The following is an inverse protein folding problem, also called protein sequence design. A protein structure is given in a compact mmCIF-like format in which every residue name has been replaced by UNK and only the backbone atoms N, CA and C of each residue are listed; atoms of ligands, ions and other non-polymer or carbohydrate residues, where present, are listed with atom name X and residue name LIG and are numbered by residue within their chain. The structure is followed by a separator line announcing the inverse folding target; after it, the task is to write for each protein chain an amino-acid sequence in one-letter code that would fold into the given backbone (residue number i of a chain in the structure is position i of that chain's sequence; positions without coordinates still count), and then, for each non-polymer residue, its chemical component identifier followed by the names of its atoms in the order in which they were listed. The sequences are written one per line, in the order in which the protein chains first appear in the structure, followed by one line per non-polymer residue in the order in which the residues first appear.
data_IF_490222202060
#
_entry.id   IF_490222202060
#
_cell.length_a   1.000
_cell.length_b   1.000
_cell.length_c   1.000
_cell.angle_alpha   90.00
_cell.angle_beta   90.00
_cell.angle_gamma   90.00
#
_symmetry.space_group_name_H-M   'P 1'
#
loop_
_entity.id
_entity.type
_entity.pdbx_description
1 polymer ?
#
# COMPACT_ATOMS: atom_id res chain seq x y z
N UNK A 1 3.17 -18.24 -41.02
CA UNK A 1 3.48 -17.62 -39.46
C UNK A 1 2.42 -17.59 -38.74
N UNK A 2 1.46 -18.30 -38.29
CA UNK A 2 0.65 -18.17 -37.42
C UNK A 2 0.98 -17.71 -35.83
N UNK A 3 0.92 -16.37 -35.38
CA UNK A 3 1.67 -15.46 -34.21
C UNK A 3 0.18 -16.19 -32.96
N UNK A 4 1.08 -17.05 -32.51
CA UNK A 4 0.09 -17.44 -31.21
C UNK A 4 0.06 -16.32 -30.16
N UNK A 5 -0.83 -15.61 -30.05
CA UNK A 5 -1.59 -14.47 -28.58
C UNK A 5 -1.46 -15.60 -27.56
N UNK A 6 -0.87 -15.56 -26.58
CA UNK A 6 -0.60 -16.06 -25.66
C UNK A 6 -1.61 -15.21 -24.35
N UNK A 7 -2.53 -15.57 -24.24
CA UNK A 7 -3.65 -14.75 -23.41
C UNK A 7 -3.25 -15.11 -22.17
N UNK A 8 -2.24 -14.78 -21.46
CA UNK A 8 -2.57 -15.10 -19.84
C UNK A 8 -2.99 -14.80 -19.11
N UNK A 9 -4.09 -16.09 -18.79
CA UNK A 9 -4.93 -15.78 -17.92
C UNK A 9 -4.47 -15.71 -16.98
N UNK A 10 -4.23 -14.54 -15.79
CA UNK A 10 -3.65 -14.55 -14.34
C UNK A 10 -5.32 -15.34 -13.63
N UNK A 11 -5.00 -16.99 -13.49
CA UNK A 11 -5.94 -17.25 -11.84
C UNK A 11 -5.85 -16.44 -11.12
N UNK A 12 -6.51 -15.21 -11.00
CA UNK A 12 -6.59 -15.36 -9.24
C UNK A 12 -6.89 -16.15 -8.30
N UNK A 13 -6.14 -16.20 -7.63
CA UNK A 13 -6.05 -16.78 -6.16
C UNK A 13 -7.62 -16.76 -6.17
N UNK A 14 -8.23 -17.56 -5.74
CA UNK A 14 -9.57 -17.79 -5.29
C UNK A 14 -10.20 -17.21 -3.82
N UNK A 15 -9.92 -16.26 -3.57
CA UNK A 15 -10.35 -14.95 -2.58
C UNK A 15 -12.15 -15.73 -1.72
N UNK A 16 -11.57 -15.94 -1.00
CA UNK A 16 -13.18 -16.26 -0.62
C UNK A 16 -14.23 -15.39 -0.37
N UNK A 17 -15.23 -14.99 -1.16
CA UNK A 17 -16.29 -14.06 -0.71
C UNK A 17 -17.24 -14.57 0.18
N UNK A 18 -17.08 -13.71 0.79
CA UNK A 18 -18.11 -13.30 2.27
C UNK A 18 -18.43 -12.06 2.26
N UNK A 19 -19.41 -11.31 2.12
CA UNK A 19 -19.81 -9.54 2.11
C UNK A 19 -20.24 -9.42 3.38
N UNK A 20 -21.27 -10.68 4.48
CA UNK A 20 -21.26 -10.24 5.52
C UNK A 20 -20.66 -9.90 6.66
N UNK A 21 -18.80 -9.52 6.02
CA UNK A 21 -17.91 -8.91 6.63
C UNK A 21 -17.37 -7.68 6.30
N UNK A 22 -18.09 -7.53 4.89
CA UNK A 22 -17.97 -5.53 4.60
C UNK A 22 -18.69 -4.68 5.37
N UNK A 23 -17.49 -3.76 5.13
CA UNK A 23 -17.66 -2.25 6.17
C UNK A 23 -18.61 -1.80 5.11
N UNK A 24 -19.85 -1.23 5.69
CA UNK A 24 -20.56 0.04 5.08
C UNK A 24 -19.90 1.03 4.43
N UNK A 25 -20.78 1.30 3.58
CA UNK A 25 -19.70 2.56 2.42
C UNK A 25 -19.23 3.71 3.40
N UNK A 26 -20.48 4.03 4.28
CA UNK A 26 -20.22 5.39 4.93
C UNK A 26 -19.18 5.23 5.91
N UNK A 27 -18.88 3.83 6.61
CA UNK A 27 -17.52 3.78 7.37
C UNK A 27 -15.93 3.24 6.39
N UNK A 28 -16.08 3.28 5.26
CA UNK A 28 -15.67 3.25 4.58
C UNK A 28 -14.97 4.95 3.46
N UNK A 29 -15.79 5.92 4.06
CA UNK A 29 -15.46 6.90 3.46
C UNK A 29 -14.30 7.66 3.79
N UNK A 30 -13.93 7.74 4.90
CA UNK A 30 -12.50 8.34 5.47
C UNK A 30 -11.83 8.03 4.59
N UNK A 31 -11.61 6.68 4.00
CA UNK A 31 -10.83 5.85 3.38
C UNK A 31 -10.49 6.12 2.16
N UNK A 32 -11.75 6.15 1.38
CA UNK A 32 -11.78 6.51 0.34
C UNK A 32 -11.57 8.05 -0.09
N UNK A 33 -11.41 9.14 0.86
CA UNK A 33 -11.59 10.36 0.84
C UNK A 33 -9.51 10.79 1.03
N UNK A 34 -8.96 9.75 2.21
CA UNK A 34 -7.60 9.81 2.38
C UNK A 34 -6.66 9.67 1.18
N UNK A 35 -7.07 9.16 -0.06
CA UNK A 35 -6.27 9.23 -1.65
C UNK A 35 -4.64 9.03 -1.27
N UNK A 36 -4.09 9.13 -0.44
CA UNK A 36 -2.57 9.29 0.48
C UNK A 36 -2.40 8.60 1.08
N UNK A 37 -1.51 7.48 1.40
CA UNK A 37 -1.35 6.94 2.33
C UNK A 37 0.22 6.96 2.59
N UNK A 38 1.39 6.54 3.30
CA UNK A 38 2.75 6.32 4.07
C UNK A 38 2.82 4.60 4.38
N UNK A 39 3.19 3.98 3.52
CA UNK A 39 3.65 2.13 4.03
C UNK A 39 5.10 2.60 4.42
N UNK A 40 5.45 1.81 5.40
CA UNK A 40 6.84 1.45 6.09
C UNK A 40 6.88 0.44 6.31
N UNK A 41 8.17 -0.32 4.91
CA UNK A 41 8.26 -1.68 5.73
C UNK A 41 10.21 -1.51 5.95
N UNK A 42 9.65 -1.58 7.83
CA UNK A 42 10.71 -2.33 8.73
C UNK A 42 10.62 -3.33 9.11
N UNK A 43 12.12 -4.27 9.46
CA UNK A 43 12.08 -5.45 10.50
C UNK A 43 13.93 -6.07 10.21
N UNK A 44 13.86 -7.21 10.73
CA UNK A 44 15.03 -7.62 10.85
C UNK A 44 15.79 -7.76 9.38
N UNK A 45 15.08 -7.38 8.37
CA UNK A 45 15.59 -7.58 7.02
C UNK A 45 16.43 -6.53 6.83
N UNK A 46 16.13 -5.39 7.30
CA UNK A 46 16.76 -4.10 7.47
C UNK A 46 18.16 -3.86 8.09
N UNK A 47 18.79 -4.67 8.74
CA UNK A 47 19.87 -5.19 9.29
C UNK A 47 21.09 -5.97 8.22
N UNK A 48 20.51 -6.62 7.61
CA UNK A 48 21.20 -7.07 6.38
C UNK A 48 21.07 -5.98 5.05
N UNK A 49 20.66 -5.30 4.57
CA UNK A 49 20.27 -4.27 3.71
C UNK A 49 20.19 -4.81 2.52
N UNK A 50 19.70 -5.72 2.06
CA UNK A 50 19.70 -6.00 0.91
C UNK A 50 18.17 -6.66 0.69
N UNK A 51 17.05 -5.84 1.18
CA UNK A 51 15.59 -5.69 1.06
C UNK A 51 15.03 -6.89 1.75
N UNK A 52 13.74 -7.43 2.00
CA UNK A 52 12.45 -7.65 3.04
C UNK A 52 12.45 -9.17 2.62
N UNK A 53 12.99 -9.31 1.55
CA UNK A 53 12.86 -11.30 0.26
C UNK A 53 14.64 -11.74 0.59
N UNK A 54 15.25 -11.43 1.28
CA UNK A 54 16.85 -11.57 1.43
C UNK A 54 17.01 -12.90 2.25
N UNK A 55 15.91 -13.00 3.03
CA UNK A 55 16.03 -14.67 3.84
C UNK A 55 15.76 -15.33 2.66
N UNK A 56 14.87 -15.41 2.36
CA UNK A 56 14.21 -16.23 1.24
C UNK A 56 15.00 -16.40 -0.38
N UNK A 57 15.29 -14.93 -0.58
CA UNK A 57 16.45 -15.62 -1.85
C UNK A 57 17.67 -16.21 -1.63
N UNK A 58 18.74 -15.79 -0.83
CA UNK A 58 19.22 -16.60 -0.57
C UNK A 58 19.43 -17.97 0.53
N UNK A 59 18.34 -18.16 0.66
CA UNK A 59 18.19 -19.17 1.43
C UNK A 59 19.06 -19.26 2.69
N UNK A 60 18.89 -18.22 3.36
CA UNK A 60 19.64 -17.97 4.66
C UNK A 60 18.77 -18.83 5.44
N UNK A 61 19.64 -20.24 6.38
CA UNK A 61 18.97 -20.83 7.13
C UNK A 61 18.65 -20.03 8.32
N UNK A 62 17.18 -20.66 8.97
CA UNK A 62 16.48 -19.65 9.63
C UNK A 62 17.16 -19.51 10.86
N UNK A 63 17.84 -20.40 11.96
CA UNK A 63 18.66 -20.02 13.23
C UNK A 63 19.75 -19.29 12.39
N UNK A 64 20.43 -19.21 11.80
CA UNK A 64 21.62 -18.35 10.88
C UNK A 64 20.86 -16.91 10.69
N UNK A 65 19.74 -16.51 9.90
CA UNK A 65 18.85 -15.32 9.79
C UNK A 65 18.66 -14.81 11.39
N UNK A 66 18.06 -15.76 12.22
CA UNK A 66 17.32 -15.59 13.67
C UNK A 66 18.75 -13.94 14.46
N UNK A 67 20.02 -14.96 14.03
CA UNK A 67 21.59 -14.20 14.68
C UNK A 67 21.24 -12.70 14.57
N UNK A 68 20.31 -12.18 13.49
CA UNK A 68 20.02 -10.48 13.12
C UNK A 68 19.79 -10.00 14.66
N UNK A 69 18.89 -11.00 14.81
CA UNK A 69 18.36 -10.18 16.62
C UNK A 69 19.06 -9.76 17.59
N UNK A 70 20.04 -9.98 17.55
CA UNK A 70 21.26 -9.28 18.77
C UNK A 70 21.65 -8.15 18.12
N UNK A 71 22.09 -8.12 16.62
CA UNK A 71 22.06 -6.81 16.62
C UNK A 71 21.36 -5.67 16.12
N UNK A 72 19.49 -5.99 16.34
CA UNK A 72 19.02 -5.09 16.32
C UNK A 72 18.39 -4.25 16.68
N UNK A 73 18.98 -3.18 17.27
CA UNK A 73 19.34 -2.28 18.10
C UNK A 73 18.57 -0.55 17.90
N UNK A 74 17.91 -0.65 16.39
CA UNK A 74 17.06 1.16 16.09
C UNK A 74 17.47 1.85 16.76
N UNK A 75 18.63 2.30 16.83
CA UNK A 75 19.29 3.39 18.09
C UNK A 75 18.35 5.29 17.80
N UNK A 76 18.18 4.90 16.41
CA UNK A 76 17.33 6.29 16.39
C UNK A 76 16.17 6.11 16.02
N UNK A 77 15.65 5.21 15.53
CA UNK A 77 13.92 5.00 16.21
C UNK A 77 13.00 5.67 16.59
N UNK A 78 12.39 6.53 16.01
CA UNK A 78 11.06 7.33 17.12
C UNK A 78 9.71 7.23 15.91
N UNK A 79 8.73 6.72 16.88
CA UNK A 79 7.57 6.65 16.00
C UNK A 79 7.13 8.15 15.50
N UNK A 80 6.98 8.72 16.07
CA UNK A 80 7.04 10.74 16.07
C UNK A 80 7.84 10.87 14.95
N UNK A 81 8.84 10.63 14.61
CA UNK A 81 9.60 10.90 13.62
C UNK A 81 9.13 10.25 12.11
N UNK A 82 8.39 9.06 12.60
CA UNK A 82 7.67 8.90 11.46
C UNK A 82 6.48 9.00 10.95
N UNK A 83 5.83 9.67 11.83
CA UNK A 83 4.16 9.94 12.04
C UNK A 83 4.79 11.47 11.20
N UNK A 84 5.54 12.15 11.95
CA UNK A 84 5.92 13.34 11.48
C UNK A 84 6.24 13.58 10.20
N UNK A 85 7.16 12.53 9.30
CA UNK A 85 7.44 12.57 7.74
C UNK A 85 6.28 12.76 6.73
N UNK A 86 5.12 10.97 7.44
CA UNK A 86 4.07 11.12 7.20
C UNK A 86 3.24 12.69 7.21
N UNK A 87 3.33 12.97 7.85
CA UNK A 87 2.35 14.09 7.81
C UNK A 87 2.77 15.81 7.19
N UNK A 88 4.29 15.53 7.01
CA UNK A 88 4.92 16.55 5.87
C UNK A 88 4.86 16.19 4.51
N UNK A 89 4.67 14.71 4.22
CA UNK A 89 3.79 14.30 3.35
C UNK A 89 2.86 14.54 2.54
N UNK A 90 1.75 14.70 3.73
CA UNK A 90 0.42 15.42 2.86
C UNK A 90 -0.26 13.82 3.26
N UNK A 91 -0.03 12.71 3.63
CA UNK A 91 -0.74 11.32 4.19
C UNK A 91 -1.85 11.60 5.53
N UNK A 92 -2.60 10.95 4.74
CA UNK A 92 -4.21 11.20 5.47
C UNK A 92 -4.30 9.97 6.32
N UNK A 93 -3.29 8.18 5.76
CA UNK A 93 -3.09 7.67 6.66
C UNK A 93 -1.67 6.95 6.68
N UNK A 94 -1.27 5.76 7.62
CA UNK A 94 -0.31 5.01 7.46
C UNK A 94 -0.77 3.90 7.69
N UNK A 95 0.55 3.28 7.00
CA UNK A 95 0.72 1.41 7.20
C UNK A 95 2.15 1.16 7.49
N UNK A 96 2.22 0.21 9.00
CA UNK A 96 3.86 -0.06 9.34
C UNK A 96 3.53 -1.45 9.44
N UNK A 97 4.79 -2.11 8.65
CA UNK A 97 5.36 -3.38 9.51
C UNK A 97 5.41 -4.16 10.78
N UNK A 98 4.03 -4.32 11.31
CA UNK A 98 4.36 -5.28 12.58
C UNK A 98 5.02 -6.82 12.13
N UNK A 99 4.66 -7.59 11.37
CA UNK A 99 5.48 -8.26 11.36
C UNK A 99 5.45 -8.56 9.84
N UNK A 100 6.74 -9.32 8.74
CA UNK A 100 6.77 -9.55 7.80
C UNK A 100 7.15 -11.45 7.82
N UNK A 101 7.47 -11.46 6.61
CA UNK A 101 7.72 -13.28 6.27
C UNK A 101 8.47 -13.50 6.90
N UNK A 102 9.90 -13.04 7.02
CA UNK A 102 10.76 -13.43 7.95
C UNK A 102 10.32 -14.10 9.59
N UNK A 103 8.98 -13.69 9.94
CA UNK A 103 8.42 -14.13 11.65
C UNK A 103 8.72 -13.00 12.67
N UNK A 104 9.83 -11.95 12.31
CA UNK A 104 9.85 -11.26 13.02
C UNK A 104 9.14 -10.34 13.47
N UNK A 105 8.67 -9.98 14.93
CA UNK A 105 7.62 -9.04 15.28
C UNK A 105 7.93 -8.20 15.97
N UNK A 106 7.55 -6.62 15.25
CA UNK A 106 7.63 -5.48 15.96
C UNK A 106 7.62 -4.78 17.28
N UNK A 107 6.53 -6.12 18.00
CA UNK A 107 5.61 -5.60 18.96
C UNK A 107 5.75 -7.11 19.84
N UNK A 108 5.46 -6.14 21.07
CA UNK A 108 5.31 -7.25 21.92
C UNK A 108 4.47 -8.39 22.09
N UNK A 109 4.75 -9.25 22.26
CA UNK A 109 4.01 -10.47 21.74
C UNK A 109 4.01 -11.82 22.94
N UNK A 110 2.78 -12.54 23.03
CA UNK A 110 3.13 -13.56 23.73
C UNK A 110 3.66 -14.41 23.58
N UNK A 111 3.70 -14.62 21.71
CA UNK A 111 4.10 -15.68 20.83
C UNK A 111 5.68 -15.69 21.16
N UNK A 112 6.72 -16.76 21.59
CA UNK A 112 7.58 -16.88 21.97
C UNK A 112 8.85 -15.49 22.09
N UNK A 113 9.96 -15.91 21.27
CA UNK A 113 11.20 -14.17 21.94
C UNK A 113 11.69 -13.66 20.61
N UNK A 114 11.15 -14.22 19.55
CA UNK A 114 11.50 -13.84 18.53
C UNK A 114 10.67 -12.42 18.10
N UNK A 115 10.60 -11.32 18.80
CA UNK A 115 10.76 -9.73 18.59
C UNK A 115 11.55 -8.75 19.24
N UNK A 116 11.11 -7.76 18.73
CA UNK A 116 12.16 -6.43 19.45
C UNK A 116 12.50 -6.60 21.02
N UNK A 117 11.11 -6.79 21.66
CA UNK A 117 11.45 -6.42 22.91
C UNK A 117 12.89 -7.44 23.09
N UNK A 118 12.99 -8.86 22.68
CA UNK A 118 14.09 -9.70 23.16
C UNK A 118 15.11 -9.59 22.25
N UNK A 119 15.57 -8.27 21.85
CA UNK A 119 16.37 -7.97 20.91
C UNK A 119 17.29 -6.64 21.77
N UNK A 120 18.40 -6.14 20.93
CA UNK A 120 18.74 -4.80 21.42
C UNK A 120 18.08 -3.36 21.90
N UNK A 121 17.13 -3.60 21.15
CA UNK A 121 16.57 -2.78 21.16
C UNK A 121 15.43 -2.28 22.00
N UNK A 122 14.97 -3.28 22.72
CA UNK A 122 14.10 -3.32 24.19
C UNK A 122 13.00 -2.68 23.78
N UNK A 123 12.35 -2.22 22.92
CA UNK A 123 10.94 -2.03 22.87
C UNK A 123 10.30 -2.68 21.73
N UNK A 124 9.00 -1.82 22.25
CA UNK A 124 7.99 -2.30 21.06
C UNK A 124 7.46 -0.99 20.31
N UNK A 125 8.13 -1.31 18.89
CA UNK A 125 8.02 -0.46 17.87
C UNK A 125 6.90 0.02 17.54
N UNK A 126 5.76 -0.84 17.37
CA UNK A 126 4.76 -0.71 17.32
C UNK A 126 3.72 0.21 17.78
N UNK A 127 3.78 -0.21 19.09
CA UNK A 127 3.05 1.33 20.27
C UNK A 127 3.83 2.35 20.31
N UNK A 128 4.71 2.78 20.04
CA UNK A 128 5.48 3.46 19.63
C UNK A 128 4.96 4.58 18.66
N UNK A 129 4.42 3.81 17.75
CA UNK A 129 3.81 4.37 16.28
C UNK A 129 2.70 4.44 16.43
N UNK A 130 1.75 3.58 17.01
CA UNK A 130 0.54 3.77 17.32
C UNK A 130 0.18 4.84 18.23
N UNK A 131 0.87 4.96 19.13
CA UNK A 131 0.66 6.23 19.81
C UNK A 131 1.10 7.85 19.29
N UNK A 132 2.65 7.70 18.90
CA UNK A 132 2.38 8.85 18.21
C UNK A 132 1.33 9.47 17.06
N UNK A 133 0.69 7.91 16.36
CA UNK A 133 -0.21 8.23 15.18
C UNK A 133 -1.35 8.88 15.81
N UNK A 134 -1.84 8.11 16.85
CA UNK A 134 -2.89 9.10 17.80
C UNK A 134 -2.64 10.56 18.27
N UNK A 135 -2.05 10.68 19.03
CA UNK A 135 -1.11 12.08 19.25
C UNK A 135 -1.45 13.09 18.11
N UNK A 136 -1.06 12.44 16.84
CA UNK A 136 -1.01 13.41 15.49
C UNK A 136 -2.45 13.49 14.91
N UNK A 137 -3.23 12.33 15.49
CA UNK A 137 -4.54 12.70 14.52
C UNK A 137 -4.64 12.22 13.61
N UNK A 138 -3.26 11.27 13.04
CA UNK A 138 -3.27 9.97 11.99
C UNK A 138 -4.11 8.74 12.41
N UNK A 139 -4.22 8.13 10.94
CA UNK A 139 -4.88 7.15 10.83
C UNK A 139 -4.07 6.08 11.03
N UNK A 140 -4.21 5.13 11.79
CA UNK A 140 -2.65 4.09 11.83
C UNK A 140 -3.54 2.97 11.58
N UNK A 141 -2.75 2.29 10.93
CA UNK A 141 -2.56 0.97 10.10
C UNK A 141 -1.27 -0.15 10.17
N UNK A 142 -1.39 -1.16 10.60
CA UNK A 142 -0.39 -2.27 10.69
C UNK A 142 -0.76 -3.42 9.53
N UNK A 143 0.17 -3.85 8.57
CA UNK A 143 0.42 -4.85 7.81
C UNK A 143 0.93 -5.47 9.08
N UNK A 144 0.46 -7.14 8.83
CA UNK A 144 0.77 -8.34 8.95
C UNK A 144 0.74 -9.50 7.87
N UNK A 145 1.96 -9.96 8.47
CA UNK A 145 2.34 -11.50 7.32
C UNK A 145 1.52 -12.78 7.77
N UNK A 146 0.32 -13.46 7.82
CA UNK A 146 0.35 -14.74 8.02
C UNK A 146 1.19 -15.90 7.99
N UNK A 147 2.15 -15.51 7.09
CA UNK A 147 2.57 -16.76 6.06
C UNK A 147 4.58 -16.39 7.27
N UNK A 148 5.26 -17.31 7.66
CA UNK A 148 6.39 -17.24 8.30
C UNK A 148 7.27 -18.67 7.69
N UNK A 149 8.12 -18.30 7.25
CA UNK A 149 9.61 -18.62 6.62
C UNK A 149 9.97 -19.66 7.47
N UNK A 150 9.89 -19.74 9.07
CA UNK A 150 11.04 -20.35 9.87
C UNK A 150 10.20 -21.35 10.00
N UNK A 151 8.54 -21.84 9.74
CA UNK A 151 7.82 -23.08 9.74
C UNK A 151 8.23 -23.58 8.53
N UNK A 152 8.57 -25.24 8.90
CA UNK A 152 8.10 -25.61 7.44
C UNK A 152 6.53 -25.95 6.63
N UNK A 153 5.80 -26.07 7.55
CA UNK A 153 4.52 -26.22 7.48
C UNK A 153 3.53 -24.83 6.14
N UNK A 154 5.05 -24.11 6.63
CA UNK A 154 4.57 -22.88 4.97
C UNK A 154 4.83 -23.74 3.81
N UNK A 155 5.76 -23.91 3.50
CA UNK A 155 6.92 -24.69 2.26
C UNK A 155 5.49 -26.12 1.93
N UNK A 156 5.63 -26.58 2.85
CA UNK A 156 5.11 -28.58 2.76
C UNK A 156 3.89 -28.76 3.98
N UNK A 157 2.75 -27.85 3.42
CA UNK A 157 1.67 -27.65 4.73
C UNK A 157 0.75 -29.07 5.10
N UNK A 158 1.06 -29.64 4.02
CA UNK A 158 0.31 -31.56 3.85
C UNK A 158 1.62 -32.04 4.46
N UNK A 159 2.75 -32.18 4.44
CA UNK A 159 3.74 -33.24 4.93
C UNK A 159 4.01 -32.53 6.51
N UNK A 160 4.24 -31.89 6.93
CA UNK A 160 4.54 -30.69 8.52
C UNK A 160 2.92 -30.05 9.15
N UNK A 161 1.74 -30.77 8.44
CA UNK A 161 0.34 -30.20 9.20
C UNK A 161 0.36 -29.82 10.24
N UNK A 162 0.82 -30.23 11.34
CA UNK A 162 1.13 -29.83 12.64
C UNK A 162 1.58 -28.11 12.95
N UNK A 163 2.70 -28.68 12.31
CA UNK A 163 3.60 -27.65 12.22
C UNK A 163 2.86 -26.03 11.69
N UNK A 164 1.92 -26.36 10.51
CA UNK A 164 1.49 -25.60 10.01
C UNK A 164 0.07 -24.85 10.74
N UNK A 165 -0.53 -25.92 11.35
CA UNK A 165 -1.25 -25.41 12.47
C UNK A 165 -0.90 -24.31 13.61
N UNK A 166 0.29 -24.79 13.74
CA UNK A 166 0.89 -24.03 14.93
C UNK A 166 1.16 -22.30 14.64
N UNK A 167 2.15 -22.73 13.33
CA UNK A 167 1.88 -20.81 12.29
C UNK A 167 0.55 -20.05 12.31
N UNK A 168 -0.50 -21.36 12.22
CA UNK A 168 -1.99 -20.53 11.81
C UNK A 168 -2.37 -20.04 13.22
N UNK A 169 -2.25 -20.61 14.57
CA UNK A 169 -2.57 -20.49 15.73
C UNK A 169 -1.51 -18.85 16.41
N UNK A 170 -0.73 -19.26 15.78
CA UNK A 170 0.35 -17.85 15.81
C UNK A 170 -0.04 -16.84 15.22
N UNK A 171 -0.28 -16.72 13.80
CA UNK A 171 -1.75 -15.85 13.31
C UNK A 171 -2.53 -14.90 14.03
N UNK A 172 -3.30 -15.79 14.34
CA UNK A 172 -4.53 -15.40 15.46
C UNK A 172 -4.65 -14.79 17.23
N UNK A 173 -3.28 -15.33 17.27
CA UNK A 173 -2.76 -14.84 18.51
C UNK A 173 -2.27 -13.22 18.26
N UNK A 174 -1.50 -13.90 17.22
CA UNK A 174 -0.20 -11.93 16.66
C UNK A 174 -1.71 -10.85 16.61
N UNK A 175 -2.91 -11.74 15.68
CA UNK A 175 -3.31 -10.74 15.25
C UNK A 175 -4.85 -10.09 16.31
N UNK A 176 -4.49 -10.73 16.99
CA UNK A 176 -5.88 -10.64 18.71
C UNK A 176 -5.22 -9.33 19.05
N UNK A 177 -3.57 -9.63 19.43
CA UNK A 177 -2.93 -8.83 20.67
C UNK A 177 -2.60 -7.27 20.09
N UNK A 178 -2.67 -7.46 18.44
CA UNK A 178 -2.25 -5.94 18.14
C UNK A 178 -3.63 -5.35 17.62
N UNK A 179 -4.49 -5.83 17.84
CA UNK A 179 -5.76 -5.09 17.74
C UNK A 179 -6.74 -5.13 19.20
N UNK A 180 -6.26 -5.39 20.25
CA UNK A 180 -6.85 -5.22 21.63
C UNK A 180 -5.90 -4.38 22.43
N UNK A 181 -4.73 -4.61 22.51
CA UNK A 181 -3.84 -4.09 23.08
C UNK A 181 -3.20 -2.63 22.80
N UNK A 182 -3.11 -2.30 21.28
CA UNK A 182 -3.10 -1.06 20.94
C UNK A 182 -3.92 0.40 20.78
N UNK A 183 -4.89 -0.23 21.05
CA UNK A 183 -5.74 0.96 21.04
C UNK A 183 -6.35 0.63 19.52
N UNK A 184 -6.67 2.15 18.94
CA UNK A 184 -7.87 2.25 17.72
C UNK A 184 -6.68 2.13 16.07
N UNK A 185 -6.98 0.91 15.90
CA UNK A 185 -6.51 0.40 14.61
C UNK A 185 -7.26 0.75 13.14
N UNK A 186 -7.03 1.51 12.34
CA UNK A 186 -7.84 2.02 11.36
C UNK A 186 -7.78 1.19 10.10
N UNK A 187 -6.34 0.73 9.85
CA UNK A 187 -6.37 -0.64 8.77
C UNK A 187 -5.03 -1.61 8.94
N UNK A 188 -5.75 -2.58 9.10
CA UNK A 188 -5.08 -4.16 8.81
C UNK A 188 -4.93 -4.43 7.69
N UNK A 189 -3.53 -4.04 7.24
CA UNK A 189 -3.29 -4.95 5.67
C UNK A 189 -2.28 -6.21 6.15
N UNK A 190 -2.99 -6.94 5.26
CA UNK A 190 -2.75 -8.60 5.41
C UNK A 190 -1.73 -8.68 4.50
N UNK A 191 -0.51 -9.42 4.02
CA UNK A 191 0.34 -10.03 3.34
C UNK A 191 0.59 -11.36 3.05
N UNK A 192 0.21 -12.55 1.89
CA UNK A 192 0.66 -14.17 1.77
C UNK A 192 -0.37 -14.65 2.52
N UNK A 193 -1.33 -14.30 2.96
CA UNK A 193 -2.42 -15.10 3.74
C UNK A 193 -3.29 -15.72 2.24
N UNK A 194 -3.24 -15.44 1.00
CA UNK A 194 -4.02 -16.43 -0.01
C UNK A 194 -3.72 -17.95 -0.49
N UNK A 195 -4.00 -18.82 -0.41
CA UNK A 195 -3.95 -20.31 -0.61
C UNK A 195 -2.77 -19.88 -1.60
N UNK A 196 -2.69 -18.99 -2.71
CA UNK A 196 -1.26 -19.50 -3.76
C UNK A 196 -0.37 -19.18 -3.22
N UNK A 197 -0.18 -18.60 -2.20
CA UNK A 197 1.20 -18.71 -1.45
C UNK A 197 1.92 -19.90 -0.80
N UNK A 198 0.98 -20.73 0.10
CA UNK A 198 1.23 -21.98 0.82
C UNK A 198 1.73 -22.70 -0.21
N UNK A 199 2.75 -23.28 0.41
CA UNK A 199 3.57 -24.93 -0.35
C UNK A 199 4.32 -24.43 -1.80
N UNK A 200 4.48 -22.63 -1.86
CA UNK A 200 4.80 -22.05 -2.86
C UNK A 200 5.91 -22.46 -2.96
N UNK A 201 6.84 -22.04 -2.34
CA UNK A 201 8.33 -22.29 -2.52
C UNK A 201 8.94 -23.28 -1.72
N UNK A 202 8.71 -24.43 -1.83
CA UNK A 202 8.97 -25.95 -1.73
C UNK A 202 9.97 -26.52 -2.63
N UNK A 203 9.80 -25.84 -4.18
CA UNK A 203 10.67 -26.61 -4.84
C UNK A 203 12.36 -25.71 -4.54
N UNK A 204 11.93 -24.01 -4.69
CA UNK A 204 12.91 -23.61 -4.28
C UNK A 204 13.89 -24.10 -2.83
N UNK A 205 13.07 -24.58 -1.97
CA UNK A 205 13.67 -24.76 -0.46
C UNK A 205 14.60 -25.93 -0.87
N UNK A 206 14.16 -27.03 -1.15
CA UNK A 206 15.12 -28.48 -1.79
C UNK A 206 16.10 -28.45 -2.74
N UNK A 207 16.35 -27.07 -3.35
CA UNK A 207 17.50 -26.77 -4.04
C UNK A 207 16.79 -27.03 -5.50
N UNK A 208 16.23 -26.90 -6.13
CA UNK A 208 15.38 -26.79 -6.72
C UNK A 208 15.34 -28.50 -7.51
N UNK A 209 15.28 -29.12 -6.74
CA UNK A 209 15.21 -30.66 -7.30
C UNK A 209 14.05 -31.37 -7.69
N UNK A 210 13.31 -30.21 -7.79
CA UNK A 210 11.97 -30.84 -8.39
C UNK A 210 10.44 -31.70 -7.92
N UNK A 211 10.99 -31.91 -6.22
CA UNK A 211 9.82 -33.14 -6.12
C UNK A 211 8.80 -32.13 -5.63
N UNK A 212 8.55 -30.90 -5.38
CA UNK A 212 7.95 -29.84 -5.11
C UNK A 212 7.16 -28.96 -6.30
N UNK A 213 6.18 -29.06 -7.18
CA UNK A 213 6.41 -28.48 -8.69
C UNK A 213 5.43 -27.04 -8.49
N UNK A 214 4.57 -26.74 -7.45
CA UNK A 214 3.42 -26.15 -7.49
C UNK A 214 4.39 -24.57 -8.04
N UNK A 215 3.60 -23.91 -8.47
CA UNK A 215 3.91 -22.39 -9.02
C UNK A 215 2.74 -21.37 -8.37
N UNK A 216 2.83 -19.92 -8.63
CA UNK A 216 1.92 -19.04 -8.13
C UNK A 216 0.65 -19.37 -8.76
N UNK A 217 0.36 -20.00 -10.18
CA UNK A 217 -0.84 -20.27 -11.12
C UNK A 217 -1.88 -21.39 -10.75
N UNK A 218 -1.52 -21.83 -9.50
CA UNK A 218 -2.31 -23.19 -8.82
C UNK A 218 -2.36 -22.89 -7.87
N UNK A 219 -3.60 -22.41 -7.01
CA UNK A 219 -3.88 -22.19 -5.67
C UNK A 219 -3.61 -23.63 -4.73
N UNK A 220 -3.08 -23.70 -3.73
CA UNK A 220 -2.82 -24.46 -2.50
C UNK A 220 -4.51 -25.39 -2.74
N UNK A 221 -4.70 -26.46 -2.33
CA UNK A 221 -5.60 -27.51 -2.51
C UNK A 221 -5.66 -28.35 -1.14
N UNK A 222 -4.58 -28.72 -0.21
CA UNK A 222 -5.02 -29.35 1.05
C UNK A 222 -5.53 -29.01 1.60
N UNK A 223 -5.27 -29.69 2.94
CA UNK A 223 -6.55 -29.66 4.09
C UNK A 223 -5.68 -28.22 5.02
N UNK A 224 -4.74 -27.53 4.71
CA UNK A 224 -4.58 -26.40 5.62
C UNK A 224 -5.21 -25.73 4.94
N UNK A 225 -6.29 -24.66 5.80
CA UNK A 225 -6.93 -23.53 5.52
C UNK A 225 -6.34 -22.43 6.86
N UNK A 226 -6.26 -21.18 5.90
CA UNK A 226 -5.82 -19.80 7.08
C UNK A 226 -7.43 -19.46 7.83
N UNK A 227 -8.22 -20.23 7.46
CA UNK A 227 -9.99 -19.91 7.99
C UNK A 227 -10.10 -18.47 7.89
N UNK A 228 -10.12 -17.85 7.04
CA UNK A 228 -9.86 -16.41 6.47
C UNK A 228 -11.23 -15.62 7.51
N UNK A 229 -12.44 -16.17 6.74
CA UNK A 229 -13.72 -15.88 7.02
C UNK A 229 -13.79 -15.81 8.72
N UNK A 230 -12.99 -16.71 9.34
CA UNK A 230 -12.93 -16.82 10.92
C UNK A 230 -12.61 -15.80 11.78
N UNK A 231 -10.96 -15.66 10.85
CA UNK A 231 -9.72 -14.54 11.23
C UNK A 231 -10.54 -13.35 11.02
N UNK A 232 -11.17 -12.64 9.74
CA UNK A 232 -11.80 -11.98 9.72
C UNK A 232 -13.16 -11.32 11.05
N UNK A 233 -13.71 -12.62 10.97
CA UNK A 233 -14.76 -12.15 12.04
C UNK A 233 -14.31 -11.97 13.59
N UNK A 234 -13.25 -12.29 13.80
CA UNK A 234 -12.23 -11.61 15.20
C UNK A 234 -11.77 -10.53 14.72
N UNK A 235 -11.49 -10.15 14.04
CA UNK A 235 -10.92 -8.59 13.93
C UNK A 235 -12.06 -8.16 13.72
N UNK A 236 -13.29 -8.43 13.11
CA UNK A 236 -14.52 -7.37 13.31
C UNK A 236 -15.05 -7.23 14.26
N UNK A 237 -14.43 -8.20 15.48
CA UNK A 237 -15.74 -8.20 16.75
C UNK A 237 -14.50 -7.27 17.97
N UNK A 238 -13.30 -7.04 17.58
CA UNK A 238 -12.18 -6.48 17.95
C UNK A 238 -12.30 -5.31 17.45
N UNK A 239 -12.71 -5.16 16.30
CA UNK A 239 -12.83 -3.42 15.51
C UNK A 239 -13.33 -3.96 14.72
N UNK A 240 -14.66 -3.11 14.62
CA UNK A 240 -15.88 -3.09 13.73
C UNK A 240 -15.64 -2.62 12.91
N UNK A 241 -14.61 -1.23 12.97
CA UNK A 241 -14.69 -0.03 11.50
C UNK A 241 -13.31 -0.26 11.07
N UNK A 242 -12.28 -1.27 11.02
CA UNK A 242 -11.29 -1.41 10.83
C UNK A 242 -11.18 -1.71 9.45
N UNK A 243 -10.66 -1.10 8.40
CA UNK A 243 -10.02 -1.59 7.20
C UNK A 243 -9.69 -2.56 6.72
N UNK A 244 -10.20 -3.61 5.98
CA UNK A 244 -9.21 -4.99 6.03
C UNK A 244 -8.89 -4.93 4.07
N UNK A 245 -7.91 -5.23 3.94
CA UNK A 245 -7.08 -5.46 3.00
C UNK A 245 -7.60 -6.83 1.96
N UNK A 246 -7.31 -7.94 0.82
CA UNK A 246 -7.89 -8.67 0.63
C UNK A 246 -7.16 -10.14 0.51
N UNK A 247 -5.56 -9.46 1.01
CA UNK A 247 -4.83 -10.46 1.47
C UNK A 247 -4.57 -11.49 2.32
N UNK A 248 -5.63 -11.61 3.10
CA UNK A 248 -5.70 -12.77 4.25
C UNK A 248 -6.59 -13.81 3.45
N UNK A 249 -6.75 -13.69 2.39
CA UNK A 249 -7.35 -14.74 2.07
C UNK A 249 -9.07 -14.87 1.52
N UNK A 250 -9.29 -13.44 2.40
CA UNK A 250 -11.00 -13.02 2.34
C UNK A 250 -10.92 -11.92 1.12
N UNK A 251 -11.78 -12.09 0.94
CA UNK A 251 -12.22 -10.21 -0.40
C UNK A 251 -11.90 -9.33 0.07
N UNK A 252 -11.56 -9.33 1.64
CA UNK A 252 -11.28 -7.49 1.74
C UNK A 252 -12.20 -6.67 1.70
N UNK A 253 -12.19 -5.45 2.23
CA UNK A 253 -13.11 -4.34 1.89
C UNK A 253 -12.82 -3.34 0.61
N UNK A 254 -11.32 -3.50 -0.11
CA UNK A 254 -10.88 -3.18 -0.93
C UNK A 254 -9.92 -4.01 -1.63
N UNK A 255 -9.36 -3.26 -2.80
CA UNK A 255 -8.59 -4.26 -3.92
C UNK A 255 -6.87 -3.66 -3.96
N UNK A 256 -6.33 -4.54 -3.74
CA UNK A 256 -5.31 -4.19 -3.96
C UNK A 256 -4.33 -4.43 -5.27
N UNK A 257 -3.67 -3.27 -5.62
CA UNK A 257 -2.40 -3.37 -6.73
C UNK A 257 -1.12 -3.25 -6.35
N UNK A 258 -0.53 -4.09 -6.54
CA UNK A 258 1.20 -3.80 -6.27
C UNK A 258 2.03 -3.50 -7.57
N UNK A 259 3.04 -2.33 -7.64
CA UNK A 259 4.48 -1.92 -7.92
C UNK A 259 3.49 -1.41 -9.50
N UNK A 260 2.35 -2.21 -10.17
CA UNK A 260 2.10 -1.60 -11.63
C UNK A 260 0.59 -1.42 -11.60
N UNK A 261 0.40 -0.38 -11.91
CA UNK A 261 -1.06 0.66 -11.98
C UNK A 261 -1.70 -0.10 -13.20
N UNK A 262 -2.95 -0.86 -12.89
CA UNK A 262 -3.41 -1.82 -13.98
C UNK A 262 -4.29 -0.93 -14.28
N UNK A 263 -5.14 0.39 -13.31
CA UNK A 263 -6.28 0.71 -13.98
C UNK A 263 -7.26 0.78 -12.68
N UNK A 264 -8.66 1.61 -13.42
CA UNK A 264 -9.26 1.78 -12.37
C UNK A 264 -10.01 0.21 -11.99
N UNK A 265 -10.89 -0.18 -11.34
CA UNK A 265 -10.97 -1.29 -10.57
C UNK A 265 -13.01 -0.84 -10.50
N UNK A 266 -13.58 -1.75 -10.34
CA UNK A 266 -15.07 -1.70 -9.88
C UNK A 266 -15.60 -1.51 -8.08
N UNK A 267 -14.21 -2.00 -7.58
CA UNK A 267 -14.55 -2.02 -5.81
C UNK A 267 -13.51 -1.04 -5.29
N UNK A 268 -13.57 -0.21 -4.34
CA UNK A 268 -12.23 0.45 -3.79
C UNK A 268 -11.07 -0.05 -4.04
N UNK A 269 -10.38 0.63 -4.23
CA UNK A 269 -8.70 0.03 -4.47
C UNK A 269 -7.69 0.92 -4.18
N UNK A 270 -6.75 -0.01 -4.19
CA UNK A 270 -5.10 0.94 -3.60
C UNK A 270 -4.32 0.53 -4.63
N UNK A 271 -3.38 1.24 -4.75
CA UNK A 271 -1.99 1.35 -5.24
C UNK A 271 -0.45 0.71 -4.41
N UNK A 272 0.20 -0.23 -4.10
CA UNK A 272 1.08 -0.06 -3.30
C UNK A 272 2.32 -0.13 -4.00
N UNK A 273 3.52 0.78 -3.75
CA UNK A 273 4.42 0.95 -4.60
C UNK A 273 5.77 1.57 -3.42
N UNK A 274 6.84 1.47 -3.93
CA UNK A 274 8.22 1.73 -3.05
C UNK A 274 8.41 3.18 -4.05
N UNK A 275 8.63 4.18 -2.90
CA UNK A 275 9.45 5.55 -3.39
C UNK A 275 10.78 5.24 -4.36
N UNK A 276 11.29 4.33 -3.04
CA UNK A 276 12.71 3.32 -4.06
C UNK A 276 12.80 2.30 -4.64
N UNK A 277 13.15 2.70 -6.27
CA UNK A 277 13.09 1.44 -7.06
C UNK A 277 14.23 0.33 -6.83
N UNK A 278 14.06 -0.13 -5.64
CA UNK A 278 15.00 -1.34 -4.99
C UNK A 278 14.19 -2.69 -4.51
N UNK A 279 13.44 -2.58 -3.25
CA UNK A 279 13.25 -3.10 -2.45
C UNK A 279 12.43 -2.85 -1.82
N UNK A 280 10.74 -3.25 -0.56
CA UNK A 280 10.24 -2.65 0.14
C UNK A 280 11.13 -2.43 0.93
N UNK A 281 11.81 -2.85 1.66
CA UNK A 281 12.64 -2.99 3.05
C UNK A 281 14.18 -2.14 2.60
N UNK A 282 14.81 -1.79 3.22
CA UNK A 282 15.70 -0.84 3.06
C UNK A 282 17.17 -1.43 2.00
N UNK A 283 17.40 -0.85 1.45
CA UNK A 283 19.30 -1.14 0.27
C UNK A 283 19.72 -0.32 0.75
N UNK A 284 21.32 0.12 0.34
CA UNK A 284 22.26 0.95 0.66
C UNK A 284 21.79 1.74 -0.30
N UNK A 285 21.40 1.12 -1.75
CA UNK A 285 20.98 2.36 -2.97
C UNK A 285 19.48 2.40 -2.54
N UNK A 286 18.89 2.94 -1.82
CA UNK A 286 17.61 3.18 -1.77
C UNK A 286 17.52 5.39 -1.86
N UNK A 287 18.07 5.80 -1.42
CA UNK A 287 18.57 7.25 -1.88
C UNK A 287 18.81 7.37 -2.85
N UNK A 288 19.87 6.57 -4.18
CA UNK A 288 20.04 6.70 -5.18
C UNK A 288 19.16 6.72 -6.22
N UNK A 289 18.09 5.50 -6.06
CA UNK A 289 17.62 5.05 -6.85
C UNK A 289 15.86 5.33 -6.71
N UNK A 290 15.52 6.15 -6.00
CA UNK A 290 14.74 6.75 -5.99
C UNK A 290 13.72 7.34 -6.99
N UNK A 291 12.14 7.47 -7.28
CA UNK A 291 11.38 8.26 -7.87
C UNK A 291 11.47 9.61 -8.40
N UNK A 292 11.85 9.93 -9.38
CA UNK A 292 11.64 11.41 -9.08
C UNK A 292 10.21 12.35 -8.10
N UNK A 293 10.35 13.57 -7.66
CA UNK A 293 8.94 13.96 -7.71
C UNK A 293 8.09 14.26 -8.45
N UNK A 294 8.55 14.16 -10.02
CA UNK A 294 7.85 14.27 -11.25
C UNK A 294 6.78 12.65 -11.38
N UNK A 295 7.47 12.05 -11.13
CA UNK A 295 7.07 10.31 -11.09
C UNK A 295 6.01 9.88 -9.94
N UNK A 296 6.57 11.31 -8.83
CA UNK A 296 5.68 10.61 -7.64
C UNK A 296 4.20 11.42 -7.84
N UNK A 297 4.29 12.62 -8.42
CA UNK A 297 3.32 13.27 -8.48
C UNK A 297 2.21 12.72 -9.66
N UNK A 298 2.78 12.45 -10.71
CA UNK A 298 1.85 11.66 -11.90
C UNK A 298 1.39 10.40 -11.54
N UNK A 299 2.39 9.60 -10.88
CA UNK A 299 1.62 8.67 -10.20
C UNK A 299 0.09 8.69 -9.14
N UNK A 300 0.69 9.29 -8.14
CA UNK A 300 -0.63 9.70 -7.13
C UNK A 300 -1.77 10.13 -8.28
N UNK A 301 -1.71 11.49 -9.11
CA UNK A 301 -2.18 11.80 -10.08
C UNK A 301 -2.96 10.96 -11.18
N UNK A 302 -2.33 9.85 -11.47
CA UNK A 302 -3.16 8.99 -12.08
C UNK A 302 -3.84 7.76 -11.32
N UNK A 303 -3.71 7.58 -10.35
CA UNK A 303 -4.22 6.21 -9.56
C UNK A 303 -5.80 7.24 -9.09
N UNK A 304 -5.45 8.57 -8.05
CA UNK A 304 -6.69 9.51 -8.13
C UNK A 304 -7.68 9.72 -9.13
N UNK A 305 -7.28 10.22 -10.34
CA UNK A 305 -8.18 10.03 -11.13
C UNK A 305 -8.93 8.96 -11.82
N UNK A 306 -8.24 7.90 -11.14
CA UNK A 306 -9.05 6.22 -11.64
C UNK A 306 -9.71 6.19 -10.51
N UNK A 307 -10.05 6.95 -9.36
CA UNK A 307 -10.44 6.46 -7.98
C UNK A 307 -9.86 5.25 -6.89
N UNK A 308 -8.28 5.47 -6.70
CA UNK A 308 -8.07 4.59 -6.23
C UNK A 308 -7.21 5.58 -5.28
N UNK A 309 -6.60 4.84 -4.01
CA UNK A 309 -5.28 5.19 -3.23
C UNK A 309 -4.24 4.97 -3.72
N UNK A 310 -3.19 5.76 -3.35
CA UNK A 310 -1.87 5.28 -3.30
C UNK A 310 -1.25 5.21 -1.97
N UNK A 311 -0.96 4.43 -1.84
CA UNK A 311 -0.25 3.87 -0.30
C UNK A 311 1.10 3.56 -0.51
N UNK A 312 2.23 5.10 -1.01
CA UNK A 312 3.71 5.17 -1.18
C UNK A 312 4.46 4.36 0.10
N UNK A 313 5.76 3.89 -0.37
CA UNK A 313 6.64 3.33 1.00
C UNK A 313 7.87 3.53 0.91
N UNK A 314 7.86 3.32 2.61
CA UNK A 314 10.18 3.66 2.56
C UNK A 314 10.25 2.48 3.27
N UNK A 315 11.76 2.38 2.98
CA UNK A 315 12.06 1.44 4.12
C UNK A 315 13.22 1.86 5.17
N UNK A 316 12.81 2.21 6.22
CA UNK A 316 14.26 2.72 7.16
C UNK A 316 15.58 2.35 7.28
N UNK A 317 16.18 2.54 7.64
CA UNK A 317 17.55 2.23 8.04
C UNK A 317 17.85 1.13 9.26
N UNK A 318 19.15 0.43 9.27
CA UNK A 318 18.72 -0.73 10.57
C UNK A 318 18.68 -0.19 11.81
N UNK A 319 19.13 1.65 11.69
CA UNK A 319 18.89 2.13 12.99
C UNK A 319 17.39 2.90 13.45
N UNK A 320 16.62 2.60 12.53
CA UNK A 320 15.12 3.19 12.47
C UNK A 320 15.18 3.99 11.83
N UNK A 321 15.71 4.81 11.58
CA UNK A 321 15.51 6.28 10.60
C UNK A 321 14.88 6.26 8.80
N UNK A 322 14.49 6.55 8.57
CA UNK A 322 14.05 6.50 7.30
C UNK A 322 15.23 7.62 6.60
N UNK A 323 16.16 7.41 5.77
CA UNK A 323 16.57 7.49 4.45
C UNK A 323 16.43 9.23 4.57
N UNK A 324 17.10 10.17 5.12
CA UNK A 324 16.78 11.73 4.61
C UNK A 324 16.50 12.05 3.73
N UNK A 325 17.30 11.50 2.27
CA UNK A 325 16.33 11.56 0.77
C UNK A 325 15.13 11.22 0.62
N UNK A 326 15.06 10.02 1.50
CA UNK A 326 13.15 9.77 1.01
C UNK A 326 12.23 11.03 2.22
N UNK A 327 12.78 11.13 2.80
CA UNK A 327 12.02 12.45 3.95
C UNK A 327 12.27 13.61 3.18
N UNK A 328 12.93 14.25 2.44
CA UNK A 328 13.06 15.21 1.53
C UNK A 328 12.05 14.90 0.63
N UNK A 329 12.25 13.74 -0.20
CA UNK A 329 11.15 13.54 -1.24
C UNK A 329 9.82 13.40 -0.81
N UNK A 330 9.51 13.43 0.07
CA UNK A 330 8.12 13.17 1.38
C UNK A 330 7.63 14.20 1.16
N UNK A 331 8.60 15.25 1.53
CA UNK A 331 8.62 16.46 1.92
C UNK A 331 7.75 17.22 0.89
N UNK A 332 8.91 17.14 -0.23
CA UNK A 332 8.61 17.74 -1.66
C UNK A 332 7.16 17.20 -2.30
N UNK A 333 6.70 16.01 -1.94
CA UNK A 333 5.39 16.02 -2.55
C UNK A 333 4.08 16.30 -1.48
N UNK A 334 4.59 16.87 0.00
CA UNK A 334 3.72 17.22 0.51
C UNK A 334 3.37 18.84 0.12
N UNK A 335 4.50 19.65 -0.28
CA UNK A 335 4.33 20.67 -0.63
C UNK A 335 3.72 21.05 -1.86
N UNK A 336 3.56 20.19 -3.00
CA UNK A 336 2.56 19.29 -3.73
C UNK A 336 1.20 19.85 -3.71
N UNK A 337 0.97 19.32 -2.30
CA UNK A 337 0.14 18.80 -1.70
C UNK A 337 -0.86 19.97 -1.24
N UNK A 338 -0.02 20.22 -0.32
CA UNK A 338 -0.09 22.06 0.58
C UNK A 338 -0.90 22.98 0.00
N UNK A 339 -0.50 22.64 -1.72
CA UNK A 339 -0.87 23.59 -2.52
C UNK A 339 -2.12 23.47 -3.26
N UNK A 340 -2.04 22.04 -4.16
CA UNK A 340 -3.08 21.45 -4.57
C UNK A 340 -4.14 20.30 -4.14
N UNK A 341 -4.03 20.28 -2.90
CA UNK A 341 -4.58 19.19 -2.35
C UNK A 341 -6.04 18.87 -2.26
N UNK A 342 -6.72 19.73 -3.02
CA UNK A 342 -8.27 20.15 -2.93
C UNK A 342 -8.62 19.70 -4.38
N UNK A 343 -7.93 19.14 -5.26
CA UNK A 343 -7.87 18.16 -6.36
C UNK A 343 -7.82 17.07 -6.25
N UNK A 344 -7.03 16.56 -4.65
CA UNK A 344 -6.63 15.23 -4.38
C UNK A 344 -7.61 14.46 -3.53
N UNK A 345 -7.54 15.50 -2.59
CA UNK A 345 -8.18 14.79 -1.13
C UNK A 345 -9.89 14.78 -1.18
N UNK A 346 -10.99 14.16 -0.76
CA UNK A 346 -12.32 13.77 -0.64
C UNK A 346 -12.53 14.05 -2.12
N UNK A 347 -12.15 13.54 -3.12
CA UNK A 347 -12.61 13.91 -4.36
C UNK A 347 -13.07 12.54 -5.70
N UNK A 348 -13.68 12.33 -6.08
CA UNK A 348 -13.58 10.64 -6.79
C UNK A 348 -13.10 10.99 -8.31
N UNK A 349 -12.58 9.85 -8.36
CA UNK A 349 -11.97 10.06 -10.09
C UNK A 349 -13.12 10.32 -10.98
N UNK A 350 -12.75 10.60 -12.09
CA UNK A 350 -13.94 11.03 -13.61
C UNK A 350 -13.14 10.33 -14.86
N UNK A 351 -12.63 11.12 -15.78
CA UNK A 351 -12.02 10.74 -16.62
C UNK A 351 -10.25 10.61 -16.65
N UNK A 352 -10.19 9.69 -17.37
CA UNK A 352 -8.51 9.37 -17.30
C UNK A 352 -7.82 9.12 -19.23
N UNK A 353 -7.22 9.54 -19.37
CA UNK A 353 -6.75 9.09 -20.67
C UNK A 353 -5.22 9.53 -21.16
N UNK A 354 -4.36 8.91 -20.85
CA UNK A 354 -2.86 8.65 -21.10
C UNK A 354 -1.97 9.53 -22.21
N UNK A 355 -3.03 10.19 -22.91
CA UNK A 355 -2.67 10.99 -23.92
C UNK A 355 -2.34 12.83 -23.14
N UNK A 356 -3.42 12.79 -22.19
CA UNK A 356 -3.23 13.83 -21.53
C UNK A 356 -3.34 13.99 -19.97
N UNK A 357 -4.18 13.28 -19.54
CA UNK A 357 -4.09 12.99 -18.15
C UNK A 357 -5.56 13.02 -17.84
N UNK A 358 -5.78 13.38 -16.39
CA UNK A 358 -7.17 13.18 -15.69
C UNK A 358 -7.95 14.06 -15.13
N UNK A 359 -9.13 13.61 -14.58
CA UNK A 359 -10.36 14.50 -14.16
C UNK A 359 -10.40 13.53 -12.26
N UNK A 360 -10.42 14.55 -11.78
CA UNK A 360 -10.92 14.27 -10.65
C UNK A 360 -12.25 15.88 -10.35
N UNK A 361 -13.07 14.91 -8.86
CA UNK A 361 -14.27 15.81 -9.16
C UNK A 361 -15.04 15.92 -7.80
N UNK A 362 -15.52 16.85 -7.20
CA UNK A 362 -16.56 16.91 -6.18
C UNK A 362 -17.99 17.40 -6.60
N UNK A 363 -18.90 17.52 -5.86
CA UNK A 363 -20.07 18.13 -6.07
C UNK A 363 -20.03 19.67 -6.67
N UNK A 364 -18.85 20.16 -6.10
CA UNK A 364 -18.96 21.70 -6.48
C UNK A 364 -17.79 22.07 -7.72
N UNK A 365 -16.64 21.34 -7.72
CA UNK A 365 -15.59 21.21 -9.43
C UNK A 365 -15.28 20.01 -10.30
N UNK A 366 -14.95 20.43 -10.99
CA UNK A 366 -14.13 19.06 -12.09
C UNK A 366 -12.46 19.63 -12.01
N UNK A 367 -11.77 19.15 -11.65
CA UNK A 367 -10.43 19.57 -11.75
C UNK A 367 -9.95 18.65 -12.92
N UNK A 368 -9.17 19.46 -13.94
CA UNK A 368 -8.47 18.76 -14.78
C UNK A 368 -7.12 18.71 -14.54
N UNK A 369 -6.48 17.41 -14.31
CA UNK A 369 -4.89 17.21 -14.53
C UNK A 369 -4.36 16.82 -15.69
N UNK A 370 -3.47 17.51 -16.12
CA UNK A 370 -3.13 17.85 -17.22
C UNK A 370 -2.06 17.72 -17.03
N UNK A 371 -1.24 16.32 -17.29
CA UNK A 371 0.12 15.64 -17.47
C UNK A 371 0.61 16.00 -18.51
N UNK A 372 0.43 16.28 -19.85
CA UNK A 372 0.74 16.52 -20.85
C UNK A 372 0.15 17.54 -21.16
N UNK A 373 0.35 18.56 -22.31
CA UNK A 373 -0.42 19.34 -22.90
C UNK A 373 -0.46 18.75 -24.64
N UNK A 374 -1.69 18.67 -24.81
CA UNK A 374 -1.87 18.24 -26.17
C UNK A 374 -1.48 19.26 -27.28
N UNK A 375 -1.09 19.04 -28.38
CA UNK A 375 -0.54 20.00 -29.39
C UNK A 375 -0.87 20.95 -29.77
N UNK A 376 -2.46 20.90 -29.95
CA UNK A 376 -3.37 21.69 -30.41
C UNK A 376 -3.99 22.40 -29.08
N UNK A 377 -3.80 21.98 -27.72
CA UNK A 377 -4.11 22.94 -26.86
C UNK A 377 -5.69 22.97 -26.41
N UNK A 378 -5.80 21.55 -26.71
CA UNK A 378 -7.55 21.24 -26.41
C UNK A 378 -7.53 19.64 -25.87
N UNK A 379 -8.89 19.91 -24.68
CA UNK A 379 -9.16 19.23 -24.03
C UNK A 379 -10.39 19.08 -24.04
N UNK A 380 -11.06 17.67 -24.88
CA UNK A 380 -12.48 17.53 -24.44
C UNK A 380 -12.91 16.36 -23.41
N UNK A 381 -14.09 16.88 -22.41
CA UNK A 381 -14.48 16.18 -21.63
C UNK A 381 -15.78 15.78 -21.70
N UNK A 382 -16.33 14.53 -21.23
CA UNK A 382 -18.02 14.52 -21.44
C UNK A 382 -18.66 15.44 -20.41
N UNK A 383 -19.96 16.12 -21.13
CA UNK A 383 -20.61 16.77 -20.75
C UNK A 383 -21.37 16.37 -19.35
N UNK A 384 -21.06 17.22 -18.41
CA UNK A 384 -21.86 17.33 -16.91
C UNK A 384 -23.13 17.49 -16.65
N UNK A 385 -24.01 17.40 -16.06
CA UNK A 385 -25.82 18.26 -15.84
C UNK A 385 -25.43 19.57 -15.01
N UNK A 386 -24.68 19.47 -14.78
CA UNK A 386 -24.20 21.31 -13.81
C UNK A 386 -23.61 21.99 -14.76
N UNK A 387 -24.17 23.26 -14.92
CA UNK A 387 -23.59 24.32 -15.47
C UNK A 387 -22.28 24.88 -15.16
N UNK A 388 -21.15 24.99 -15.52
CA UNK A 388 -19.73 25.65 -15.54
C UNK A 388 -20.00 26.92 -15.51
N UNK A 389 -19.49 27.61 -14.58
CA UNK A 389 -19.32 29.04 -13.69
C UNK A 389 -18.52 29.74 -14.08
N UNK A 390 -17.37 28.92 -13.78
CA UNK A 390 -15.68 29.35 -14.45
C UNK A 390 -14.80 28.26 -14.43
N UNK A 391 -13.91 28.56 -15.57
CA UNK A 391 -13.00 28.20 -15.91
C UNK A 391 -11.58 28.34 -15.36
N UNK A 392 -10.26 27.97 -14.64
CA UNK A 392 -9.19 29.09 -14.21
C UNK A 392 -7.84 27.88 -14.01
N UNK A 393 -6.85 28.13 -13.63
CA UNK A 393 -5.63 27.27 -13.37
C UNK A 393 -5.80 27.34 -11.90
N UNK A 394 -5.63 26.37 -11.44
CA UNK A 394 -5.74 26.11 -9.47
C UNK A 394 -4.69 26.52 -9.07
N UNK A 395 -4.75 27.76 -7.83
CA UNK A 395 -4.05 28.22 -7.24
C UNK A 395 -3.66 29.81 -8.47
N UNK A 396 -4.03 30.14 -9.17
CA UNK A 396 -4.30 31.35 -9.91
C UNK A 396 -5.57 32.02 -10.24
N UNK A 397 -5.20 33.14 -10.39
CA UNK A 397 -6.40 33.81 -11.47
C UNK A 397 -6.34 33.63 -13.10
N UNK A 398 -5.35 33.07 -13.15
CA UNK A 398 -5.68 32.82 -15.23
C UNK A 398 -6.78 32.10 -14.86
N UNK A 399 -7.73 32.76 -16.33
CA UNK A 399 -8.66 31.89 -16.51
C UNK A 399 -8.50 30.96 -17.82
N UNK A 400 -9.13 30.26 -17.95
CA UNK A 400 -8.88 29.02 -19.24
C UNK A 400 -10.65 29.46 -19.18
N UNK A 401 -10.27 29.11 -21.36
CA UNK A 401 -11.32 29.49 -22.25
C UNK A 401 -12.36 28.19 -22.31
N UNK A 402 -13.12 27.86 -22.18
CA UNK A 402 -14.03 26.73 -22.23
C UNK A 402 -15.15 27.28 -23.11
N UNK A 403 -16.08 25.82 -23.57
CA UNK A 403 -17.24 25.74 -24.17
C UNK A 403 -18.01 24.59 -23.61
N UNK A 404 -19.12 24.90 -23.46
CA UNK A 404 -20.03 23.86 -22.49
C UNK A 404 -21.39 23.68 -23.39
N UNK A 405 -21.26 21.98 -23.82
CA UNK A 405 -22.77 21.84 -25.07
C UNK A 405 -23.48 20.55 -24.01
N UNK A 406 -24.52 20.25 -24.84
CA UNK A 406 -25.30 19.13 -24.51
C UNK A 406 -24.39 17.67 -24.12
N UNK A 407 -23.17 17.91 -25.26
CA UNK A 407 -22.43 16.49 -25.41
C UNK A 407 -20.91 16.70 -25.00
N UNK A 408 -20.42 17.47 -24.65
CA UNK A 408 -19.22 17.51 -24.28
C UNK A 408 -18.91 19.03 -23.75
N UNK A 409 -17.70 19.39 -22.96
CA UNK A 409 -16.64 19.97 -22.46
C UNK A 409 -15.03 20.02 -23.31
N UNK A 410 -15.44 21.68 -23.94
CA UNK A 410 -14.25 21.61 -24.63
C UNK A 410 -13.06 22.78 -23.87
N UNK A 411 -11.96 22.70 -23.78
CA UNK A 411 -11.26 23.45 -23.43
C UNK A 411 -10.11 24.14 -24.31
N UNK A 412 -9.73 25.06 -24.18
CA UNK A 412 -9.00 25.74 -25.50
C UNK A 412 -7.74 26.37 -24.68
N UNK A 413 -6.90 26.49 -25.68
CA UNK A 413 -5.79 27.27 -25.19
C UNK A 413 -4.78 26.95 -23.65
N UNK A 414 -5.15 25.72 -23.60
CA UNK A 414 -3.99 25.09 -22.79
C UNK A 414 -2.33 25.22 -23.32
N UNK A 415 -1.67 26.09 -22.83
CA UNK A 415 -0.36 26.15 -22.84
C UNK A 415 0.23 25.39 -21.95
N UNK A 416 1.90 24.84 -23.05
CA UNK A 416 2.64 24.07 -22.22
C UNK A 416 3.56 25.10 -21.02
N UNK A 417 3.73 25.03 -19.87
CA UNK A 417 4.32 25.35 -19.02
C UNK A 417 5.46 24.71 -18.26
N UNK A 418 6.77 24.35 -19.01
CA UNK A 418 7.43 23.76 -18.85
C UNK A 418 8.03 22.96 -17.45
N UNK A 419 7.91 23.89 -16.04
CA UNK A 419 8.31 23.90 -15.22
C UNK A 419 6.98 23.13 -14.50
N UNK A 420 5.78 22.82 -14.96
CA UNK A 420 5.11 21.90 -14.01
C UNK A 420 4.61 20.77 -14.45
N UNK A 421 4.56 19.85 -13.51
CA UNK A 421 4.47 18.22 -13.63
C UNK A 421 2.87 17.82 -13.71
N UNK A 422 1.89 18.79 -13.19
CA UNK A 422 0.93 18.84 -13.52
C UNK A 422 -0.08 19.62 -13.44
N UNK A 423 -0.54 20.93 -14.33
CA UNK A 423 -1.16 21.81 -14.43
C UNK A 423 -2.70 21.45 -14.27
N UNK A 424 -3.38 22.41 -13.47
CA UNK A 424 -4.45 21.79 -12.92
C UNK A 424 -5.71 22.90 -12.88
N UNK A 425 -6.58 22.55 -14.13
CA UNK A 425 -7.93 23.13 -14.23
C UNK A 425 -8.72 23.61 -13.23
N UNK A 426 -9.15 24.28 -13.25
CA UNK A 426 -10.55 23.86 -12.18
C UNK A 426 -11.80 24.31 -12.92
N UNK A 427 -12.90 24.24 -13.28
CA UNK A 427 -14.01 24.38 -13.34
C UNK A 427 -15.13 24.08 -12.13
N UNK A 428 -15.32 25.08 -12.04
CA UNK A 428 -16.31 25.53 -10.83
C UNK A 428 -17.91 25.16 -11.08
N UNK A 429 -18.48 24.70 -10.52
CA UNK A 429 -20.26 24.30 -10.89
C UNK A 429 -21.08 24.87 -10.04
N UNK A 430 -22.01 25.20 -11.05
CA UNK A 430 -23.17 25.97 -10.45
C UNK A 430 -24.38 25.30 -9.70
#
# INVERSE_FOLDING_TARGET
MLSLIIITHHSFAQVVVDSSLLLPQKDMQWWKDAKFGLFIHFGLYAVLGEGEWAMFNKRIDTSEYGKLKDSFSVSKFSGKSWVDAAKQAGCRYMVVTSRHHDGFSLFNTSVGNYNSMNSPAKKDLIKEYVDAAHDAGMKAGIYYSPLDWRYPGFFFPDLYYSNALEMKKQTYTQVHELLSHYGKIDVLWYDGGEDFWLGFAGLMWDGGKGWYTRGFDKPYTGKFSWEPVKLNSMVRALQPKIVINPRSGWMGDFNTQEVTLRGRESRPWELCTNLSQTAWGWTPQAADRMMSLDSCIRLLVSVVCQDGNLLLNVGPKPDGEIEPAQVQRLKEIGEFLSKYGESIYSTKGGVWDAKWGGTTFTDKAIYVHVLKVPADGKIVLPSVPQKIAAAKYLGTNVKVSFRQSEGEIVLNGIANNENKTDMIVKLTLK
#
